data_IF_822464859630
#
_entry.id   IF_822464859630
#
_cell.length_a   1.000
_cell.length_b   1.000
_cell.length_c   1.000
_cell.angle_alpha   90.00
_cell.angle_beta   90.00
_cell.angle_gamma   90.00
#
_symmetry.space_group_name_H-M   'P 1'
#
loop_
_entity.id
_entity.type
_entity.pdbx_description
1 polymer ?
#
# COMPACT_ATOMS: atom_id res chain seq x y z
N UNK A 1 -3.61 3.92 5.81
CA UNK A 1 -3.99 5.25 4.91
C UNK A 1 -3.71 6.10 4.80
N UNK A 2 -2.69 7.07 3.96
CA UNK A 2 -1.87 8.38 4.01
C UNK A 2 -2.85 9.22 3.33
N UNK A 3 -3.28 10.11 3.55
CA UNK A 3 -3.38 12.11 3.13
C UNK A 3 -2.61 12.87 3.09
N UNK A 4 -2.50 13.50 2.05
CA UNK A 4 -1.63 14.45 1.64
C UNK A 4 -2.28 15.59 1.29
N UNK A 5 -2.50 16.93 2.03
CA UNK A 5 -3.21 17.77 1.38
C UNK A 5 -2.26 19.42 1.31
N UNK A 6 -3.27 20.50 0.72
CA UNK A 6 -2.22 21.38 1.26
C UNK A 6 -2.45 22.23 2.66
N UNK A 7 -1.68 22.95 3.08
CA UNK A 7 -1.79 23.42 4.67
C UNK A 7 -2.42 25.42 3.95
N UNK A 8 -3.22 25.53 4.55
CA UNK A 8 -3.95 26.61 4.61
C UNK A 8 -3.58 27.50 5.51
N UNK A 9 -3.03 29.00 5.48
CA UNK A 9 -2.86 30.14 6.15
C UNK A 9 -1.70 30.92 6.06
N UNK A 10 -1.80 32.13 6.97
CA UNK A 10 -0.75 33.11 7.01
C UNK A 10 0.26 33.17 7.77
N UNK A 11 0.60 31.68 7.95
CA UNK A 11 1.70 31.11 8.68
C UNK A 11 3.39 31.15 7.77
N UNK A 12 4.19 30.75 8.75
CA UNK A 12 5.24 30.67 8.28
C UNK A 12 5.59 29.71 7.07
N UNK A 13 6.35 30.52 6.08
CA UNK A 13 6.75 29.27 4.71
C UNK A 13 6.85 27.70 4.93
N UNK A 14 7.19 27.42 5.80
CA UNK A 14 7.60 25.85 6.33
C UNK A 14 7.33 24.84 7.18
N UNK A 15 5.77 25.47 7.34
CA UNK A 15 5.14 24.85 8.62
C UNK A 15 4.77 22.98 7.58
N UNK A 16 4.52 21.84 8.60
CA UNK A 16 3.71 20.69 8.46
C UNK A 16 2.98 20.75 9.42
N UNK A 17 1.81 20.16 9.51
CA UNK A 17 1.28 19.59 10.42
C UNK A 17 0.32 18.00 9.79
N UNK A 18 0.56 17.12 10.58
CA UNK A 18 0.37 15.85 11.09
C UNK A 18 -0.51 15.81 11.69
N UNK A 19 -1.98 14.65 11.28
CA UNK A 19 -2.71 14.42 12.31
C UNK A 19 -2.67 12.62 12.06
N UNK A 20 -2.63 11.90 13.33
CA UNK A 20 -2.40 10.35 13.38
C UNK A 20 -3.85 9.56 14.15
N UNK A 21 -4.80 9.85 13.64
CA UNK A 21 -5.82 9.14 13.98
C UNK A 21 -5.94 7.33 14.20
N UNK A 22 -6.49 7.12 15.71
CA UNK A 22 -6.44 5.82 15.82
C UNK A 22 -7.70 4.89 15.70
N UNK A 23 -7.15 4.05 15.37
CA UNK A 23 -8.70 3.05 15.45
C UNK A 23 -9.83 2.97 17.14
N UNK A 24 -10.58 3.21 16.85
CA UNK A 24 -11.71 3.04 17.99
C UNK A 24 -11.42 1.65 18.88
N UNK A 25 -11.92 1.74 20.04
CA UNK A 25 -11.36 0.45 21.19
C UNK A 25 -12.40 -0.84 20.61
N UNK A 26 -14.18 -0.74 20.41
CA UNK A 26 -14.11 -1.52 19.24
C UNK A 26 -14.11 -1.89 18.47
N UNK A 27 -13.97 -1.11 17.38
CA UNK A 27 -12.99 -1.83 16.01
C UNK A 27 -11.29 -2.33 16.11
N UNK A 28 -10.48 -2.12 17.12
CA UNK A 28 -9.99 -2.83 17.59
C UNK A 28 -10.08 -4.36 18.33
N UNK A 29 -11.43 -3.83 18.77
CA UNK A 29 -11.10 -5.65 19.75
C UNK A 29 -12.10 -6.41 18.67
N UNK A 30 -12.71 -6.26 17.79
CA UNK A 30 -13.35 -6.38 16.27
C UNK A 30 -12.21 -7.04 15.85
N UNK A 31 -11.22 -6.58 15.31
CA UNK A 31 -9.92 -6.28 14.42
C UNK A 31 -9.35 -7.55 15.23
N UNK A 32 -8.91 -7.57 16.55
CA UNK A 32 -8.10 -8.60 17.03
C UNK A 32 -9.33 -9.98 17.49
N UNK A 33 -10.45 -9.61 17.10
CA UNK A 33 -11.02 -11.23 16.82
C UNK A 33 -10.75 -12.27 15.96
N UNK A 34 -10.79 -10.94 14.94
CA UNK A 34 -10.45 -11.26 13.89
C UNK A 34 -8.99 -12.04 13.51
N UNK A 35 -8.05 -11.47 13.75
CA UNK A 35 -7.06 -11.33 13.73
C UNK A 35 -6.05 -13.21 14.66
N UNK A 36 -7.29 -13.33 15.67
CA UNK A 36 -7.27 -14.36 16.50
C UNK A 36 -7.62 -15.17 15.68
N UNK A 37 -8.74 -15.10 15.00
CA UNK A 37 -9.59 -16.50 14.14
C UNK A 37 -8.30 -16.82 13.17
N UNK A 38 -7.26 -16.36 12.84
CA UNK A 38 -6.29 -16.76 11.59
C UNK A 38 -5.35 -17.59 12.21
N UNK A 39 -5.02 -17.37 13.72
CA UNK A 39 -4.05 -17.92 14.71
C UNK A 39 -4.83 -18.66 15.93
N UNK A 40 -5.82 -19.06 15.69
CA UNK A 40 -6.22 -20.50 15.72
C UNK A 40 -6.65 -21.69 15.22
N UNK A 41 -6.09 -22.95 15.85
CA UNK A 41 -6.24 -24.32 15.40
C UNK A 41 -7.37 -24.44 15.44
N UNK A 42 -7.88 -25.89 15.13
CA UNK A 42 -9.04 -26.29 15.21
C UNK A 42 -9.47 -27.10 16.61
N UNK A 43 -8.41 -27.07 17.48
CA UNK A 43 -8.57 -27.04 18.75
C UNK A 43 -8.80 -26.21 19.88
N UNK A 44 -9.08 -25.12 19.25
CA UNK A 44 -9.20 -23.83 19.79
C UNK A 44 -8.07 -23.23 20.54
N UNK A 45 -6.65 -23.50 20.51
CA UNK A 45 -5.87 -23.40 20.43
C UNK A 45 -4.78 -21.73 19.89
N UNK A 46 -3.96 -21.19 20.60
CA UNK A 46 -3.29 -20.07 20.06
C UNK A 46 -1.86 -20.65 19.48
N UNK A 47 -2.04 -20.08 18.38
CA UNK A 47 -0.60 -19.67 17.50
C UNK A 47 -0.17 -19.04 17.57
N UNK A 48 1.16 -19.18 18.44
CA UNK A 48 2.07 -17.89 18.85
C UNK A 48 3.36 -17.95 18.57
N UNK A 49 4.15 -18.39 17.27
CA UNK A 49 4.90 -19.03 16.36
C UNK A 49 4.35 -18.79 15.41
N UNK A 50 4.85 -18.14 13.82
CA UNK A 50 4.49 -18.46 12.49
C UNK A 50 5.69 -18.17 11.65
N UNK A 51 5.77 -19.02 11.08
CA UNK A 51 7.28 -18.47 9.84
C UNK A 51 6.78 -17.60 9.04
N UNK A 52 7.49 -16.70 8.43
CA UNK A 52 7.90 -16.22 7.53
C UNK A 52 7.52 -16.83 6.24
N UNK A 53 6.17 -16.18 5.78
CA UNK A 53 5.74 -16.82 4.42
C UNK A 53 4.34 -17.56 4.67
N UNK A 54 4.12 -18.36 5.76
CA UNK A 54 2.63 -18.47 6.25
C UNK A 54 1.49 -18.01 6.00
N UNK A 55 0.41 -18.31 5.36
CA UNK A 55 -0.12 -17.46 5.02
C UNK A 55 -1.59 -16.29 6.20
N UNK A 56 -1.01 -16.26 7.35
CA UNK A 56 -1.57 -15.72 8.92
C UNK A 56 -0.23 -15.49 9.78
N UNK A 57 0.43 -15.14 8.72
CA UNK A 57 2.03 -14.38 9.08
C UNK A 57 1.87 -13.03 9.34
N UNK A 58 1.14 -11.88 8.50
CA UNK A 58 0.62 -10.86 8.64
C UNK A 58 -0.14 -11.00 9.98
N UNK A 59 -1.09 -11.25 10.93
CA UNK A 59 -1.83 -11.36 11.74
C UNK A 59 -1.38 -11.65 12.63
N UNK A 60 -0.28 -12.56 13.07
CA UNK A 60 0.76 -12.60 13.69
C UNK A 60 1.65 -11.46 13.99
N UNK A 61 2.51 -10.77 13.02
CA UNK A 61 3.14 -9.71 12.92
C UNK A 61 2.20 -8.30 13.49
N UNK A 62 1.08 -8.32 13.12
CA UNK A 62 0.31 -7.09 13.56
C UNK A 62 0.07 -7.37 15.32
N UNK A 63 -0.96 -8.51 15.69
CA UNK A 63 -0.48 -8.82 17.01
C UNK A 63 0.57 -8.51 17.90
N UNK A 64 1.81 -9.53 17.38
CA UNK A 64 3.31 -8.90 18.03
C UNK A 64 3.64 -7.79 18.17
N UNK A 65 3.42 -6.45 17.08
CA UNK A 65 3.84 -5.58 17.16
C UNK A 65 2.99 -4.47 18.08
N UNK A 66 1.87 -4.66 18.39
CA UNK A 66 1.25 -4.20 19.71
C UNK A 66 1.34 -4.65 20.41
N UNK A 67 1.05 -6.05 21.10
CA UNK A 67 1.96 -6.74 22.31
C UNK A 67 2.84 -6.93 22.58
N UNK A 68 3.71 -7.66 21.68
CA UNK A 68 4.87 -7.68 22.09
C UNK A 68 4.76 -9.37 22.70
N UNK A 69 5.89 -9.19 23.67
CA UNK A 69 5.84 -10.39 24.33
C UNK A 69 4.79 -10.84 25.86
N UNK A 70 3.68 -10.01 25.99
CA UNK A 70 2.70 -10.85 26.39
C UNK A 70 1.91 -11.27 25.44
N UNK A 71 1.76 -10.82 23.73
CA UNK A 71 1.15 -11.97 23.26
C UNK A 71 1.92 -13.30 22.86
N UNK A 72 3.30 -13.46 22.96
CA UNK A 72 4.14 -14.74 22.45
C UNK A 72 4.44 -15.56 23.82
N UNK A 73 4.58 -14.77 25.22
CA UNK A 73 4.87 -15.11 26.30
C UNK A 73 3.29 -15.90 26.84
N UNK A 74 3.00 -16.86 26.69
CA UNK A 74 1.70 -17.63 27.42
C UNK A 74 2.03 -19.42 28.24
N UNK A 75 3.23 -19.04 29.23
CA UNK A 75 2.99 -20.46 29.89
C UNK A 75 2.43 -20.12 31.07
N UNK A 76 0.63 -20.42 30.66
CA UNK A 76 0.09 -20.59 32.17
C UNK A 76 0.33 -22.13 32.63
N UNK A 77 1.15 -21.84 33.92
CA UNK A 77 1.21 -22.64 35.13
C UNK A 77 0.23 -23.49 35.16
N UNK A 78 0.07 -24.72 35.27
CA UNK A 78 -1.46 -25.36 35.75
C UNK A 78 -1.55 -25.77 37.07
N UNK A 79 -0.40 -25.06 37.87
CA UNK A 79 -0.48 -25.04 39.22
C UNK A 79 0.49 -26.59 39.32
N UNK A 80 0.63 -27.56 38.47
CA UNK A 80 0.82 -28.78 38.86
C UNK A 80 2.15 -29.22 38.45
N UNK A 81 2.99 -29.97 39.47
CA UNK A 81 4.53 -30.26 39.34
C UNK A 81 4.02 -31.81 39.33
N UNK A 82 4.48 -32.42 37.89
CA UNK A 82 4.56 -33.64 37.32
C UNK A 82 6.31 -33.76 37.10
N UNK A 83 6.62 -34.81 38.22
CA UNK A 83 8.06 -34.94 38.58
C UNK A 83 9.48 -34.28 38.34
N UNK A 84 8.81 -32.82 39.72
CA UNK A 84 9.49 -32.10 39.40
C UNK A 84 9.55 -30.55 38.59
N UNK A 85 8.63 -31.01 37.70
CA UNK A 85 8.66 -29.94 36.62
C UNK A 85 6.92 -29.27 36.56
N UNK A 86 7.47 -28.02 36.29
CA UNK A 86 5.86 -27.27 36.23
C UNK A 86 5.42 -27.61 34.90
N UNK A 87 4.17 -28.35 35.00
CA UNK A 87 3.45 -28.82 33.52
C UNK A 87 2.82 -27.49 33.04
N UNK A 88 2.53 -26.84 31.50
CA UNK A 88 2.33 -25.69 31.07
C UNK A 88 1.29 -26.38 30.34
N UNK A 89 0.34 -25.52 29.85
CA UNK A 89 -1.11 -25.95 29.52
C UNK A 89 -1.04 -25.10 28.18
N UNK A 90 -0.75 -25.90 26.94
CA UNK A 90 -1.40 -24.47 25.73
C UNK A 90 -2.47 -23.60 25.69
N UNK A 91 -2.00 -21.90 25.21
CA UNK A 91 -3.07 -21.18 26.07
C UNK A 91 -3.85 -21.39 24.88
N UNK A 92 -5.08 -20.98 25.03
CA UNK A 92 -6.67 -21.42 24.37
C UNK A 92 -6.32 -19.78 23.83
N UNK A 93 -7.13 -19.63 22.95
CA UNK A 93 -7.55 -18.54 22.01
C UNK A 93 -8.36 -17.70 22.92
N UNK A 94 -9.36 -18.15 23.72
CA UNK A 94 -9.94 -16.72 24.44
C UNK A 94 -9.21 -16.43 25.44
N UNK A 95 -8.22 -17.25 26.64
CA UNK A 95 -7.44 -16.79 27.38
C UNK A 95 -6.24 -15.94 27.14
N UNK A 96 -5.81 -16.01 25.69
CA UNK A 96 -4.77 -15.24 25.19
C UNK A 96 -5.90 -13.81 24.97
N UNK A 97 -6.67 -13.85 24.46
CA UNK A 97 -7.81 -13.03 23.63
C UNK A 97 -8.00 -11.49 24.88
N UNK A 98 -8.44 -12.25 26.02
CA UNK A 98 -8.30 -11.79 27.17
C UNK A 98 -7.18 -10.91 27.68
N UNK A 99 -6.48 -12.01 27.72
CA UNK A 99 -4.85 -11.65 28.40
C UNK A 99 -4.56 -10.10 27.75
N UNK A 100 -4.41 -10.59 26.17
CA UNK A 100 -4.04 -8.90 25.28
C UNK A 100 -5.13 -7.67 25.43
N UNK A 101 -6.63 -7.82 25.90
CA UNK A 101 -7.70 -7.41 26.13
C UNK A 101 -7.03 -5.97 27.30
N UNK A 102 -6.14 -6.58 28.23
CA UNK A 102 -5.69 -6.16 29.82
C UNK A 102 -4.53 -5.06 29.31
N UNK A 103 -3.51 -5.25 28.06
CA UNK A 103 -2.42 -4.89 27.66
C UNK A 103 -2.94 -3.23 27.17
N UNK A 104 -2.38 -2.30 28.03
CA UNK A 104 -2.69 -0.91 27.65
C UNK A 104 -1.29 -0.37 27.23
N UNK A 105 -0.57 -0.83 26.87
CA UNK A 105 1.32 -0.58 26.15
C UNK A 105 0.85 0.72 25.15
N UNK A 106 0.22 -0.19 23.80
CA UNK A 106 -0.02 0.37 22.53
C UNK A 106 -1.48 0.85 23.00
N UNK A 107 -2.41 -0.16 23.93
CA UNK A 107 -3.99 0.43 23.13
C UNK A 107 -4.46 0.98 23.82
N UNK A 108 -3.81 2.24 24.58
CA UNK A 108 -3.84 3.45 25.55
C UNK A 108 -4.38 4.25 24.00
N UNK A 109 -3.76 4.76 23.34
CA UNK A 109 -4.27 5.55 22.27
C UNK A 109 -5.36 5.06 21.25
N UNK A 110 -5.75 4.10 21.18
CA UNK A 110 -7.25 3.50 21.08
C UNK A 110 -8.15 4.99 21.02
N UNK A 111 -8.98 4.91 19.83
CA UNK A 111 -9.91 6.22 20.01
C UNK A 111 -9.26 7.24 20.42
N UNK A 112 -7.92 7.67 19.77
CA UNK A 112 -7.63 8.90 20.27
C UNK A 112 -6.94 9.77 18.90
N UNK A 113 -6.33 10.72 18.80
CA UNK A 113 -5.53 11.81 17.52
C UNK A 113 -4.24 12.39 18.36
N UNK A 114 -3.59 11.94 17.24
CA UNK A 114 -2.12 12.25 17.68
C UNK A 114 -1.71 13.60 17.07
N UNK A 115 -1.23 14.96 17.21
CA UNK A 115 -0.86 15.78 16.50
C UNK A 115 0.69 16.00 16.69
N UNK A 116 1.03 16.57 14.74
CA UNK A 116 2.75 16.12 14.64
C UNK A 116 2.62 17.76 14.20
N UNK A 117 3.59 18.48 14.55
CA UNK A 117 3.84 20.10 13.52
C UNK A 117 5.37 19.85 13.95
N UNK A 118 6.12 20.08 12.94
CA UNK A 118 7.30 20.57 12.45
C UNK A 118 7.65 21.93 11.62
N UNK A 119 8.73 21.91 11.23
CA UNK A 119 9.35 23.48 9.94
C UNK A 119 9.74 22.80 9.73
N UNK A 120 10.72 21.40 9.46
CA UNK A 120 11.18 20.73 8.91
C UNK A 120 10.80 19.67 8.56
N UNK A 121 10.92 19.29 6.70
CA UNK A 121 10.59 18.25 6.13
C UNK A 121 10.92 16.77 6.66
N UNK A 122 12.31 16.51 6.99
CA UNK A 122 13.07 15.31 7.51
C UNK A 122 12.50 14.90 8.96
N UNK A 123 11.91 15.80 9.59
CA UNK A 123 11.94 16.14 10.92
C UNK A 123 10.31 15.34 10.98
N UNK A 124 9.88 16.23 10.03
CA UNK A 124 8.27 16.00 9.83
C UNK A 124 8.33 14.33 9.65
N UNK A 125 8.71 14.04 9.00
CA UNK A 125 8.85 12.72 8.05
C UNK A 125 9.33 11.37 8.85
N UNK A 126 9.84 11.86 9.95
CA UNK A 126 10.50 10.71 11.08
C UNK A 126 9.72 11.11 12.32
N UNK A 127 9.07 11.87 12.44
CA UNK A 127 7.78 11.93 13.45
C UNK A 127 6.62 11.36 12.78
N UNK A 128 6.06 11.25 11.51
CA UNK A 128 5.53 10.19 11.40
C UNK A 128 5.78 8.95 11.04
N UNK A 129 6.86 8.49 10.58
CA UNK A 129 7.52 7.38 10.39
C UNK A 129 7.17 6.11 11.55
N UNK A 130 7.05 6.26 12.71
CA UNK A 130 6.89 6.07 14.02
C UNK A 130 5.40 5.64 13.64
N UNK A 131 4.51 5.76 13.04
CA UNK A 131 2.74 5.60 12.53
C UNK A 131 2.47 5.23 11.61
N UNK A 132 3.73 5.03 10.50
CA UNK A 132 3.93 4.63 9.02
C UNK A 132 4.28 2.84 8.90
N UNK A 133 5.05 3.04 9.63
CA UNK A 133 6.33 2.14 8.79
C UNK A 133 6.10 0.27 9.47
N UNK A 134 6.22 -0.73 9.06
CA UNK A 134 6.53 -1.79 9.53
C UNK A 134 7.91 -2.35 9.87
N UNK A 135 8.57 -1.16 9.56
CA UNK A 135 10.19 -1.37 8.84
C UNK A 135 10.95 -2.35 9.33
N UNK A 136 10.86 -3.76 8.13
CA UNK A 136 11.17 -5.20 7.82
C UNK A 136 11.71 -5.76 8.92
N UNK A 137 11.22 -5.32 10.12
CA UNK A 137 11.55 -5.93 11.28
C UNK A 137 10.84 -5.35 12.75
N UNK A 138 9.81 -7.02 12.73
CA UNK A 138 8.44 -6.66 13.86
C UNK A 138 9.72 -6.75 15.10
N UNK A 139 8.93 -5.30 15.35
CA UNK A 139 9.55 -5.10 16.98
C UNK A 139 8.49 -4.85 17.42
N UNK A 140 8.16 -5.08 18.52
CA UNK A 140 6.84 -4.92 19.84
C UNK A 140 7.16 -3.31 20.30
N UNK A 141 5.67 -3.03 20.50
CA UNK A 141 5.46 -1.40 21.16
C UNK A 141 5.23 -0.71 19.73
N UNK A 142 4.49 -0.98 18.55
CA UNK A 142 4.90 -0.11 17.51
C UNK A 142 3.40 -0.03 17.02
N UNK A 143 3.30 1.69 16.56
CA UNK A 143 2.05 1.88 17.01
C UNK A 143 1.33 2.15 15.37
N UNK A 144 2.02 1.28 13.86
CA UNK A 144 1.23 1.50 12.78
C UNK A 144 -0.01 0.16 13.15
N UNK A 145 -0.07 -0.87 13.53
CA UNK A 145 -1.28 -1.71 13.67
C UNK A 145 -2.44 -0.72 13.95
N UNK A 146 -2.61 -0.23 14.71
CA UNK A 146 -3.56 0.36 15.40
C UNK A 146 -4.26 1.85 14.53
N UNK A 147 -3.31 2.38 13.64
CA UNK A 147 -3.25 3.41 12.96
C UNK A 147 -4.35 3.48 11.80
N UNK A 148 -5.42 4.36 12.29
CA UNK A 148 -6.66 4.03 10.73
C UNK A 148 -6.22 4.74 10.05
N UNK A 149 -5.74 5.95 10.44
CA UNK A 149 -5.61 7.24 9.14
C UNK A 149 -3.79 8.23 9.71
N UNK A 150 -3.82 8.52 8.56
CA UNK A 150 -2.47 9.59 8.94
C UNK A 150 -2.72 10.75 7.98
N UNK A 151 -2.99 11.92 8.13
CA UNK A 151 -3.36 13.05 7.29
C UNK A 151 -1.68 14.18 7.49
N UNK A 152 -1.32 14.60 6.43
CA UNK A 152 -0.39 15.10 6.80
C UNK A 152 -0.44 16.85 5.38
N UNK A 153 -0.10 17.65 5.98
CA UNK A 153 -0.48 18.76 5.74
C UNK A 153 0.89 19.29 5.43
N UNK A 154 1.18 20.13 4.19
CA UNK A 154 2.43 21.17 3.70
C UNK A 154 1.84 22.08 2.65
N UNK A 155 2.59 22.83 2.44
CA UNK A 155 2.65 23.95 1.25
C UNK A 155 3.57 23.49 0.10
N UNK A 156 2.79 22.12 -0.26
CA UNK A 156 3.22 21.40 -1.16
C UNK A 156 2.24 22.84 -2.67
N UNK A 157 2.94 23.01 -3.75
CA UNK A 157 2.39 24.20 -4.78
C UNK A 157 1.36 23.16 -5.51
N UNK A 158 1.93 21.67 -5.62
CA UNK A 158 0.93 20.87 -6.50
C UNK A 158 -0.57 20.58 -5.65
N UNK A 159 -0.90 20.72 -4.47
CA UNK A 159 -2.34 20.60 -3.65
C UNK A 159 -2.86 22.05 -3.85
N UNK A 160 -2.27 22.84 -4.18
CA UNK A 160 -2.50 24.53 -3.90
C UNK A 160 -3.80 24.09 -3.92
N UNK A 161 -4.38 23.88 -5.08
CA UNK A 161 -6.22 24.25 -6.08
C UNK A 161 -6.69 23.20 -5.04
N UNK A 162 -6.10 23.09 -3.79
CA UNK A 162 -7.13 21.89 -2.95
C UNK A 162 -7.48 20.26 -3.08
N UNK A 163 -6.33 19.57 -4.09
CA UNK A 163 -6.27 18.24 -4.40
C UNK A 163 -6.09 17.27 -3.14
N UNK A 164 -6.52 16.37 -2.77
CA UNK A 164 -5.49 15.58 -2.08
C UNK A 164 -5.30 14.09 -2.32
N UNK A 165 -4.56 13.97 -2.45
CA UNK A 165 -3.45 12.58 -2.29
C UNK A 165 -4.30 11.46 -1.09
N UNK A 166 -4.34 10.70 -1.55
CA UNK A 166 -4.46 9.43 -0.57
C UNK A 166 -3.79 8.27 -0.95
N UNK A 167 -2.74 7.54 0.03
CA UNK A 167 -2.01 6.46 -0.60
C UNK A 167 -3.21 5.42 0.24
N UNK A 168 -3.90 4.49 -0.11
CA UNK A 168 -4.21 4.00 0.36
C UNK A 168 -3.46 2.25 0.08
N UNK A 169 -3.42 1.53 1.56
CA UNK A 169 -2.80 0.20 1.38
C UNK A 169 -3.47 -0.53 0.14
N UNK A 170 -2.46 -1.28 -0.22
CA UNK A 170 -2.72 -2.42 -1.60
C UNK A 170 -3.69 -3.33 -1.59
N UNK A 171 -4.88 -3.33 -2.37
CA UNK A 171 -6.17 -4.32 -2.72
C UNK A 171 -6.30 -5.48 -1.74
N UNK A 172 -4.79 -6.18 -2.10
CA UNK A 172 -4.72 -8.03 -1.23
C UNK A 172 -4.95 -7.72 0.07
N UNK A 173 -4.57 -6.92 0.98
CA UNK A 173 -4.51 -6.85 2.17
C UNK A 173 -5.90 -7.20 2.90
N UNK A 174 -5.96 -8.47 3.16
CA UNK A 174 -7.01 -9.07 3.25
C UNK A 174 -7.43 -9.14 4.84
N UNK A 175 -7.38 -7.78 5.15
CA UNK A 175 -7.43 -7.26 6.55
C UNK A 175 -9.28 -6.39 6.61
N UNK A 176 -10.32 -7.16 7.19
CA UNK A 176 -11.67 -6.45 7.28
C UNK A 176 -11.92 -4.80 7.22
N UNK A 177 -10.95 -4.53 8.34
CA UNK A 177 -11.45 -2.57 8.92
C UNK A 177 -10.87 -2.00 7.72
N UNK A 178 -9.75 -1.80 7.01
CA UNK A 178 -9.35 -0.91 6.53
C UNK A 178 -9.55 -1.10 5.04
N UNK A 179 -9.91 -2.19 4.70
CA UNK A 179 -11.44 -2.90 3.26
C UNK A 179 -12.59 -1.95 3.11
N UNK A 180 -12.74 -1.48 4.13
CA UNK A 180 -14.06 -0.55 4.21
C UNK A 180 -14.13 0.95 3.92
N UNK A 181 -12.57 0.90 4.88
CA UNK A 181 -12.21 2.79 4.18
C UNK A 181 -11.57 3.02 2.92
N UNK A 182 -10.60 2.03 2.40
CA UNK A 182 -10.55 1.86 0.85
C UNK A 182 -11.44 2.19 0.46
N UNK A 183 -12.21 1.03 0.57
CA UNK A 183 -13.68 1.26 -0.77
C UNK A 183 -14.51 2.81 -1.09
N UNK A 184 -14.57 2.64 0.33
CA UNK A 184 -15.06 4.44 0.33
C UNK A 184 -14.13 5.50 -0.07
N UNK A 185 -12.83 5.93 -0.03
CA UNK A 185 -12.20 6.32 -1.08
C UNK A 185 -12.40 6.19 -2.67
N UNK A 186 -12.25 4.96 -2.92
CA UNK A 186 -12.44 4.63 -4.29
C UNK A 186 -13.54 4.80 -4.69
N UNK A 187 -15.05 4.64 -4.35
CA UNK A 187 -16.33 5.83 -4.52
C UNK A 187 -16.57 6.90 -4.69
N UNK A 188 -15.34 7.60 -4.02
CA UNK A 188 -15.79 8.95 -4.15
C UNK A 188 -14.80 10.04 -4.17
N UNK A 189 -13.19 9.18 -4.58
CA UNK A 189 -12.13 9.69 -5.84
C UNK A 189 -12.84 10.27 -7.01
N UNK A 190 -12.35 11.66 -7.34
CA UNK A 190 -12.79 11.96 -8.61
C UNK A 190 -11.52 11.49 -9.87
N UNK A 191 -10.18 10.78 -8.89
CA UNK A 191 -9.54 9.82 -9.92
C UNK A 191 -8.76 9.15 -9.25
N UNK A 192 -8.91 8.06 -10.05
CA UNK A 192 -7.86 7.15 -8.98
C UNK A 192 -6.46 6.42 -9.89
N UNK A 193 -5.48 6.62 -9.55
CA UNK A 193 -4.10 6.00 -9.63
C UNK A 193 -3.75 4.81 -9.53
N UNK A 194 -3.82 3.85 -10.43
CA UNK A 194 -3.00 2.19 -10.39
C UNK A 194 -1.22 2.62 -10.35
N UNK A 195 -0.45 1.87 -9.50
CA UNK A 195 0.88 2.34 -9.18
C UNK A 195 1.52 1.39 -9.52
N UNK A 196 1.86 0.40 -10.99
CA UNK A 196 2.81 -0.54 -10.84
C UNK A 196 4.07 -0.48 -11.46
N UNK A 197 5.06 -1.69 -10.90
CA UNK A 197 6.50 -1.63 -11.67
C UNK A 197 6.04 -2.00 -13.01
N UNK A 198 6.85 -1.30 -14.04
CA UNK A 198 7.18 -1.53 -15.47
C UNK A 198 7.02 -2.69 -16.13
N UNK A 199 7.96 -3.71 -15.16
CA UNK A 199 7.66 -4.84 -15.56
C UNK A 199 6.77 -5.87 -15.44
N UNK A 200 6.10 -5.47 -14.28
CA UNK A 200 4.67 -6.23 -13.92
C UNK A 200 3.36 -5.02 -14.67
N UNK A 201 3.25 -4.42 -15.09
CA UNK A 201 2.51 -3.83 -16.06
C UNK A 201 2.61 -4.40 -17.25
N UNK A 202 3.08 -5.01 -17.82
CA UNK A 202 3.15 -5.53 -19.21
C UNK A 202 2.97 -6.89 -18.97
N UNK A 203 3.65 -7.55 -18.25
CA UNK A 203 2.79 -8.91 -17.73
C UNK A 203 1.71 -9.49 -17.92
N UNK A 204 0.87 -10.28 -18.33
CA UNK A 204 0.12 -10.47 -18.91
C UNK A 204 -1.42 -10.94 -17.31
N UNK A 205 -0.52 -11.56 -16.86
CA UNK A 205 -0.97 -12.11 -15.30
C UNK A 205 -1.59 -10.65 -14.25
N UNK A 206 -0.28 -9.90 -13.93
CA UNK A 206 -0.61 -9.00 -13.11
C UNK A 206 -1.63 -7.89 -13.79
N UNK A 207 -1.56 -7.35 -14.59
CA UNK A 207 -2.41 -6.24 -15.49
C UNK A 207 -3.67 -6.80 -15.53
N UNK A 208 -4.15 -7.60 -15.57
CA UNK A 208 -5.39 -8.41 -15.71
C UNK A 208 -6.04 -8.48 -13.87
N UNK A 209 -4.89 -8.87 -13.32
CA UNK A 209 -5.08 -9.09 -11.92
C UNK A 209 -5.08 -8.25 -11.37
N UNK A 210 -4.83 -6.97 -11.29
CA UNK A 210 -4.82 -5.38 -10.99
C UNK A 210 -5.60 -5.17 -10.89
N UNK A 211 -6.67 -5.03 -12.19
CA UNK A 211 -7.62 -4.80 -12.74
C UNK A 211 -8.47 -5.66 -12.21
N UNK A 212 -8.92 -6.52 -11.34
CA UNK A 212 -9.62 -7.75 -11.06
C UNK A 212 -11.14 -7.29 -11.43
N UNK A 213 -11.56 -8.35 -12.39
CA UNK A 213 -12.87 -8.19 -12.60
C UNK A 213 -14.35 -7.86 -11.42
N UNK A 214 -13.89 -7.91 -10.28
CA UNK A 214 -14.66 -7.19 -9.40
C UNK A 214 -14.56 -6.20 -9.30
N UNK A 215 -12.87 -5.10 -9.30
CA UNK A 215 -12.90 -3.90 -8.90
C UNK A 215 -13.16 -3.40 -9.86
N UNK A 216 -12.78 -3.74 -11.58
CA UNK A 216 -13.50 -3.23 -12.59
C UNK A 216 -15.25 -3.40 -12.78
N UNK A 217 -16.04 -4.04 -12.43
CA UNK A 217 -17.36 -4.15 -12.16
C UNK A 217 -17.86 -3.12 -11.28
N UNK A 218 -17.03 -3.01 -10.08
CA UNK A 218 -16.95 -2.12 -8.62
C UNK A 218 -17.31 -0.68 -9.69
N UNK A 219 -15.25 -0.38 -10.67
CA UNK A 219 -15.20 1.19 -10.82
C UNK A 219 -16.76 1.50 -12.13
N UNK A 220 -17.44 0.60 -12.62
CA UNK A 220 -18.02 0.47 -13.72
C UNK A 220 -19.40 1.03 -12.81
N UNK A 221 -19.49 0.65 -11.77
CA UNK A 221 -21.20 0.57 -11.72
C UNK A 221 -21.49 1.69 -10.39
N UNK A 222 -20.00 2.13 -9.91
CA UNK A 222 -19.63 3.65 -9.46
C UNK A 222 -19.60 5.04 -10.67
N UNK A 223 -19.68 4.76 -11.43
CA UNK A 223 -19.81 5.40 -12.66
C UNK A 223 -18.14 6.05 -12.62
N UNK A 224 -17.33 5.55 -12.37
CA UNK A 224 -15.64 5.97 -11.59
C UNK A 224 -14.74 5.30 -12.86
N UNK A 225 -15.48 4.55 -14.11
CA UNK A 225 -14.56 3.60 -14.87
C UNK A 225 -13.54 5.24 -15.67
N UNK A 226 -14.58 5.89 -15.93
CA UNK A 226 -13.77 6.96 -16.75
C UNK A 226 -12.79 7.71 -16.24
N UNK A 227 -12.20 7.58 -14.54
CA UNK A 227 -11.79 8.78 -14.07
C UNK A 227 -9.80 7.71 -13.59
N UNK A 228 -9.80 6.72 -14.28
CA UNK A 228 -8.74 5.55 -14.03
C UNK A 228 -7.35 6.07 -14.95
N UNK A 229 -6.26 6.04 -14.07
CA UNK A 229 -5.10 6.48 -14.52
C UNK A 229 -4.21 5.71 -14.15
N UNK A 230 -3.23 5.44 -15.14
CA UNK A 230 -2.35 3.99 -15.08
C UNK A 230 -0.92 4.64 -14.64
N UNK A 231 0.02 4.59 -13.91
CA UNK A 231 1.06 4.64 -13.98
C UNK A 231 2.14 3.73 -13.41
N UNK A 232 3.40 3.18 -14.67
CA UNK A 232 4.48 2.50 -14.94
C UNK A 232 5.31 3.37 -14.29
N UNK A 233 5.64 2.80 -13.05
CA UNK A 233 7.26 2.76 -11.92
C UNK A 233 7.98 2.12 -12.22
N UNK A 234 9.47 2.69 -12.32
CA UNK A 234 11.12 1.84 -12.07
C UNK A 234 11.44 2.01 -13.95
N UNK A 235 10.60 2.94 -14.22
CA UNK A 235 10.73 3.14 -15.83
C UNK A 235 12.87 3.18 -16.37
N UNK A 236 13.33 3.72 -15.17
CA UNK A 236 15.12 3.39 -15.04
C UNK A 236 15.22 1.93 -14.96
N UNK A 237 14.86 1.15 -14.41
CA UNK A 237 15.12 -0.52 -14.13
C UNK A 237 14.83 -1.51 -15.49
N UNK A 238 15.87 -1.14 -15.80
CA UNK A 238 16.12 -1.99 -17.22
C UNK A 238 17.71 -2.50 -17.59
N UNK A 239 17.65 -3.41 -18.27
CA UNK A 239 19.38 -3.74 -18.93
C UNK A 239 18.94 -3.83 -20.56
N UNK A 240 20.06 -3.15 -20.62
CA UNK A 240 20.19 -2.75 -21.96
C UNK A 240 19.98 -4.13 -23.02
N UNK A 241 20.76 -5.04 -22.98
CA UNK A 241 20.52 -6.18 -23.41
C UNK A 241 19.77 -6.54 -24.03
N UNK A 242 18.45 -6.86 -22.79
CA UNK A 242 17.38 -7.23 -22.90
C UNK A 242 16.46 -6.27 -23.52
N UNK A 243 16.65 -5.37 -23.82
CA UNK A 243 15.61 -3.91 -24.47
C UNK A 243 15.68 -4.51 -25.79
N UNK A 244 17.38 -4.04 -25.88
CA UNK A 244 17.81 -4.70 -27.79
C UNK A 244 17.33 -5.75 -28.25
N UNK A 245 17.44 -6.99 -27.12
CA UNK A 245 16.40 -8.09 -28.13
C UNK A 245 14.94 -8.10 -28.40
N UNK A 246 14.44 -7.70 -27.17
CA UNK A 246 13.27 -7.87 -26.90
C UNK A 246 12.42 -7.28 -28.08
N UNK A 247 12.91 -5.64 -27.91
CA UNK A 247 12.14 -4.74 -29.03
C UNK A 247 13.09 -4.32 -30.35
N UNK A 248 14.09 -5.71 -30.95
CA UNK A 248 14.88 -5.74 -32.10
C UNK A 248 15.46 -4.08 -32.06
N UNK A 249 16.13 -3.70 -31.34
CA UNK A 249 16.61 -2.73 -31.65
C UNK A 249 18.27 -2.56 -32.25
N UNK A 250 18.87 -1.52 -32.41
CA UNK A 250 20.28 -1.27 -32.65
C UNK A 250 21.32 -1.81 -31.26
N UNK A 251 22.14 -2.58 -32.08
CA UNK A 251 23.19 -3.34 -30.47
C UNK A 251 24.45 -1.33 -30.31
N UNK A 252 24.26 -0.28 -30.57
CA UNK A 252 24.28 0.90 -30.40
C UNK A 252 23.34 1.80 -29.43
N UNK A 253 22.24 1.14 -29.69
CA UNK A 253 21.14 2.12 -28.88
C UNK A 253 21.42 2.17 -27.43
N UNK A 254 21.59 3.57 -27.29
CA UNK A 254 21.52 4.21 -26.22
C UNK A 254 20.53 3.56 -24.77
N UNK A 255 21.08 3.56 -23.78
CA UNK A 255 19.57 3.30 -22.24
C UNK A 255 18.53 3.86 -22.45
N UNK A 256 18.84 5.13 -22.44
CA UNK A 256 17.64 6.32 -22.89
C UNK A 256 16.47 6.11 -24.19
N UNK A 257 17.02 5.24 -25.20
CA UNK A 257 16.19 5.20 -26.08
C UNK A 257 15.91 3.50 -25.46
N UNK A 258 16.46 2.70 -25.44
CA UNK A 258 15.77 1.90 -24.80
C UNK A 258 14.43 1.73 -23.90
N UNK A 259 15.04 2.85 -23.20
CA UNK A 259 13.86 2.92 -22.06
C UNK A 259 12.67 3.65 -22.88
N UNK A 260 12.73 4.81 -23.62
CA UNK A 260 11.74 5.79 -24.07
C UNK A 260 10.90 4.27 -25.29
N UNK A 261 11.48 3.16 -25.86
CA UNK A 261 11.07 2.32 -26.81
C UNK A 261 10.34 1.44 -25.53
N UNK A 262 10.89 1.10 -24.57
CA UNK A 262 9.70 0.50 -23.79
C UNK A 262 8.82 0.91 -22.78
N UNK A 263 9.04 2.34 -22.36
CA UNK A 263 7.62 3.09 -22.11
C UNK A 263 6.54 3.14 -23.04
N UNK A 264 7.15 3.40 -24.16
CA UNK A 264 6.31 3.56 -25.23
C UNK A 264 5.36 1.93 -25.95
N UNK A 265 6.23 1.27 -25.74
CA UNK A 265 5.59 -0.34 -25.71
C UNK A 265 4.29 -0.37 -24.46
N UNK A 266 5.03 -0.19 -23.16
CA UNK A 266 4.34 -0.22 -21.78
C UNK A 266 3.05 0.23 -21.87
N UNK A 267 2.76 1.95 -22.58
CA UNK A 267 1.90 2.07 -22.61
C UNK A 267 0.54 1.92 -23.26
N UNK A 268 1.51 1.34 -24.61
CA UNK A 268 0.49 0.91 -25.72
C UNK A 268 -0.69 -0.06 -25.33
N UNK A 269 0.56 -1.45 -24.94
CA UNK A 269 0.31 -2.81 -24.54
C UNK A 269 -0.93 -2.44 -23.00
N UNK A 270 -0.69 -1.67 -22.41
CA UNK A 270 -1.55 -1.25 -21.11
C UNK A 270 -2.87 -0.96 -21.53
N UNK A 271 -3.20 0.30 -22.37
CA UNK A 271 -4.04 0.45 -23.29
C UNK A 271 -4.91 -0.32 -24.18
N UNK A 272 -4.06 -0.97 -24.59
CA UNK A 272 -4.50 -2.34 -25.10
C UNK A 272 -6.20 -3.40 -23.68
N UNK A 273 -4.74 -3.70 -23.27
CA UNK A 273 -5.12 -4.43 -22.32
C UNK A 273 -6.78 -4.36 -21.62
N UNK A 274 -6.77 -2.80 -21.12
CA UNK A 274 -7.75 -2.00 -20.52
C UNK A 274 -9.33 -1.94 -21.95
N UNK A 275 -8.60 -1.86 -22.85
CA UNK A 275 -9.90 -2.03 -23.51
C UNK A 275 -10.05 -3.49 -24.00
N UNK A 276 -9.59 -4.40 -23.71
CA UNK A 276 -9.89 -5.85 -24.14
C UNK A 276 -10.86 -6.17 -22.70
N UNK A 277 -10.16 -5.97 -21.39
CA UNK A 277 -11.13 -5.83 -20.40
C UNK A 277 -12.38 -5.50 -20.33
N UNK A 278 -12.68 -4.04 -20.99
CA UNK A 278 -14.31 -3.97 -21.29
C UNK A 278 -14.88 -4.38 -21.94
N UNK A 279 -14.32 -5.33 -23.27
CA UNK A 279 -14.88 -6.52 -24.34
C UNK A 279 -15.15 -7.43 -23.36
N UNK A 280 -14.47 -8.05 -22.33
CA UNK A 280 -15.14 -8.88 -21.76
C UNK A 280 -15.68 -9.13 -21.05
N UNK A 281 -15.96 -7.97 -20.34
CA UNK A 281 -16.90 -7.32 -19.32
C UNK A 281 -18.27 -7.10 -20.15
N UNK A 282 -17.97 -6.44 -21.23
CA UNK A 282 -19.17 -6.30 -22.38
C UNK A 282 -20.30 -7.90 -22.51
N UNK A 283 -19.25 -8.71 -22.93
CA UNK A 283 -19.21 -10.19 -23.56
C UNK A 283 -20.33 -10.82 -22.14
N UNK A 284 -19.54 -10.60 -20.80
CA UNK A 284 -19.76 -11.08 -19.84
C UNK A 284 -21.51 -10.64 -19.30
N UNK A 285 -21.70 -8.95 -19.64
CA UNK A 285 -23.54 -9.29 -20.10
C UNK A 285 -23.81 -9.35 -21.13
N UNK A 286 -23.93 -10.06 -21.89
CA UNK A 286 -24.88 -10.16 -23.13
C UNK A 286 -24.44 -9.37 -24.51
N UNK A 287 -23.56 -8.02 -24.05
CA UNK A 287 -23.49 -7.64 -25.18
C UNK A 287 -22.54 -7.76 -26.34
N UNK A 288 -22.57 -7.38 -27.65
CA UNK A 288 -21.32 -7.43 -28.66
C UNK A 288 -20.55 -6.41 -28.31
N UNK A 289 -19.23 -6.10 -28.03
CA UNK A 289 -18.58 -4.95 -27.91
C UNK A 289 -18.08 -4.53 -29.47
N UNK A 290 -17.97 -3.37 -29.40
CA UNK A 290 -17.39 -2.82 -30.40
C UNK A 290 -16.12 -2.06 -29.62
N UNK A 291 -15.52 -2.81 -30.63
CA UNK A 291 -13.60 -1.98 -30.19
C UNK A 291 -12.99 -0.59 -30.56
N UNK A 292 -14.00 -0.15 -31.27
CA UNK A 292 -13.79 1.47 -31.99
C UNK A 292 -14.13 2.17 -31.10
N UNK A 293 -15.59 1.61 -31.06
CA UNK A 293 -16.22 2.31 -29.39
C UNK A 293 -16.29 2.51 -28.63
N UNK A 294 -15.51 1.36 -28.17
CA UNK A 294 -15.02 1.51 -26.38
C UNK A 294 -13.89 2.23 -26.65
N UNK A 295 -13.18 2.35 -27.65
CA UNK A 295 -11.68 3.45 -27.87
C UNK A 295 -11.79 4.76 -28.01
N UNK A 296 -13.08 4.93 -28.67
CA UNK A 296 -13.82 6.38 -28.60
C UNK A 296 -14.15 7.06 -27.60
N UNK A 297 -14.74 5.98 -26.53
CA UNK A 297 -15.11 6.35 -25.39
C UNK A 297 -14.53 6.46 -24.33
N UNK A 298 -13.90 5.06 -23.86
CA UNK A 298 -12.94 5.40 -22.98
C UNK A 298 -11.55 5.31 -22.97
N UNK A 299 -11.01 6.06 -22.20
CA UNK A 299 -9.31 6.65 -22.35
C UNK A 299 -8.62 6.16 -21.09
N UNK A 300 -7.57 5.32 -21.34
CA UNK A 300 -7.01 5.05 -20.09
C UNK A 300 -5.68 5.98 -20.13
N UNK A 301 -5.40 6.94 -19.30
CA UNK A 301 -3.93 7.44 -19.37
C UNK A 301 -2.89 6.71 -18.58
N UNK A 302 -1.61 6.52 -19.50
CA UNK A 302 -0.58 5.45 -19.37
C UNK A 302 0.49 6.76 -19.13
N UNK A 303 1.10 6.77 -17.81
CA UNK A 303 2.56 7.40 -17.80
C UNK A 303 3.56 5.91 -16.86
N UNK A 304 4.55 6.57 -17.67
CA UNK A 304 5.53 5.75 -17.57
C UNK A 304 6.89 6.38 -16.78
N UNK A 305 7.05 6.20 -15.40
CA UNK A 305 7.79 7.09 -14.78
C UNK A 305 9.18 6.94 -14.13
N UNK A 306 10.07 7.29 -13.65
CA UNK A 306 11.18 7.46 -12.79
C UNK A 306 11.45 8.20 -11.40
N UNK A 307 10.70 7.75 -10.71
CA UNK A 307 10.76 8.91 -9.27
C UNK A 307 12.53 9.02 -8.53
N UNK A 308 13.08 7.97 -8.43
CA UNK A 308 14.60 8.01 -8.26
C UNK A 308 15.41 8.94 -9.16
N UNK A 309 14.98 8.31 -10.66
CA UNK A 309 16.18 9.87 -11.73
C UNK A 309 15.30 11.19 -11.33
N UNK A 310 14.62 11.06 -11.51
CA UNK A 310 13.83 12.75 -11.11
C UNK A 310 13.88 12.92 -9.70
N UNK A 311 14.87 12.33 -8.53
CA UNK A 311 15.02 12.80 -7.92
C UNK A 311 16.29 13.00 -7.62
N UNK A 312 17.46 12.55 -8.09
CA UNK A 312 18.58 12.37 -8.52
C UNK A 312 18.87 13.42 -9.37
N UNK A 313 18.17 14.21 -10.44
CA UNK A 313 18.27 15.03 -11.39
C UNK A 313 17.87 16.45 -10.44
N UNK A 314 16.93 15.91 -9.98
CA UNK A 314 16.67 17.99 -8.91
C UNK A 314 17.04 17.59 -7.88
N UNK A 315 18.39 17.05 -7.76
CA UNK A 315 19.48 17.08 -6.37
C UNK A 315 18.68 16.45 -5.05
N UNK A 316 17.62 16.25 -4.94
CA UNK A 316 16.97 15.48 -4.10
C UNK A 316 17.64 14.49 -3.19
N UNK A 317 18.42 13.88 -3.88
CA UNK A 317 18.77 12.47 -3.25
C UNK A 317 20.57 12.56 -3.93
N UNK A 318 21.54 13.73 -3.12
CA UNK A 318 23.01 13.55 -3.34
C UNK A 318 24.11 12.45 -2.63
N UNK A 319 23.09 11.77 -2.36
CA UNK A 319 24.00 10.48 -1.92
C UNK A 319 24.31 9.21 -2.70
N UNK A 320 23.10 9.42 -3.97
CA UNK A 320 23.00 7.90 -4.65
C UNK A 320 23.35 7.60 -5.68
N UNK A 321 24.44 8.46 -6.26
CA UNK A 321 25.38 9.18 -7.47
C UNK A 321 24.32 9.42 -8.35
N UNK A 322 25.26 9.68 -9.84
CA UNK A 322 24.50 10.51 -11.23
C UNK A 322 22.86 9.82 -11.41
N UNK A 323 22.12 9.84 -12.09
CA UNK A 323 21.10 9.59 -12.67
C UNK A 323 21.53 8.47 -13.49
N UNK A 324 21.17 7.49 -13.94
CA UNK A 324 21.80 6.85 -14.94
C UNK A 324 21.35 6.26 -16.49
N UNK A 325 19.62 6.43 -16.70
CA UNK A 325 19.27 6.62 -17.46
C UNK A 325 19.05 8.14 -18.21
N UNK A 326 18.18 8.92 -17.50
CA UNK A 326 17.75 10.37 -17.76
C UNK A 326 18.53 11.42 -17.64
N UNK A 327 18.72 12.11 -18.66
CA UNK A 327 19.77 13.30 -18.38
C UNK A 327 18.82 14.92 -17.99
N UNK A 328 17.41 14.86 -18.82
CA UNK A 328 16.76 15.91 -18.42
C UNK A 328 15.52 15.28 -17.25
N UNK A 329 15.00 15.96 -16.04
CA UNK A 329 13.88 15.61 -15.32
C UNK A 329 12.60 15.67 -16.17
N UNK A 330 12.69 16.15 -17.41
CA UNK A 330 11.25 16.08 -17.71
C UNK A 330 11.23 14.93 -18.72
N UNK A 331 12.08 13.76 -18.82
CA UNK A 331 12.19 12.70 -19.45
C UNK A 331 12.08 11.47 -18.47
N UNK A 332 11.90 11.76 -17.50
CA UNK A 332 11.68 11.05 -16.45
C UNK A 332 9.97 10.52 -16.38
N UNK A 333 9.34 10.85 -17.07
CA UNK A 333 7.64 11.11 -17.23
C UNK A 333 6.82 10.67 -18.34
#
# INVERSE_FOLDING_TARGET
LVELSYLEGAGSDKKYEGAVEFVGKAEWEAEVEDLMGDLTTQEGRAVLHVNPGAHNYESWCKLYAVYGETFTHSSLATGQVVNGRRVYKPMMSEDLQKKLLRDHTVTHKLGTQEKVVSYDARDFRRKLEQYMDSANEVSQGQFWPIVKRVKARGKWDILKSGTVFVDAPGVNDDNSSRDKVVKSYLQSADSIWIVSNINRAVNDKTAKDMLDHNFRRQLLMDGSYGSLVFVATQSDVLQRSEVVRSMRLSQDASLSHCAQVRCRYTRRTVESHYIDGLEDMARAAGDVPDRAALESRFRLPVFCVSAIEYQKLAGLRPGDGPAHVWKDPKDTQ
#
